data_IF_671493751785
#
_entry.id   IF_671493751785
#
_cell.length_a   1.000
_cell.length_b   1.000
_cell.length_c   1.000
_cell.angle_alpha   90.00
_cell.angle_beta   90.00
_cell.angle_gamma   90.00
#
_symmetry.space_group_name_H-M   'P 1'
#
loop_
_entity.id
_entity.type
_entity.pdbx_description
1 polymer ?
#
# COMPACT_ATOMS: atom_id res chain seq x y z
N UNK A 1 1.76 22.37 -33.25
CA UNK A 1 2.32 23.88 -34.16
C UNK A 1 3.27 22.79 -35.40
N UNK A 2 2.79 21.65 -35.46
CA UNK A 2 3.54 20.72 -36.62
C UNK A 2 2.92 19.78 -37.72
N UNK A 3 1.77 20.72 -37.34
CA UNK A 3 0.35 20.09 -37.86
C UNK A 3 -0.42 19.00 -37.53
N UNK A 4 -1.86 18.27 -38.07
CA UNK A 4 -2.31 17.67 -37.49
C UNK A 4 -2.83 16.67 -38.52
N UNK A 5 -2.53 15.12 -38.35
CA UNK A 5 -2.94 14.32 -38.67
C UNK A 5 -1.94 13.56 -39.58
N UNK A 6 -1.81 12.46 -39.84
CA UNK A 6 -1.00 11.56 -40.53
C UNK A 6 -0.07 12.31 -41.75
N UNK A 7 -0.49 12.94 -42.27
CA UNK A 7 -0.56 13.27 -44.37
C UNK A 7 0.38 14.86 -44.01
N UNK A 8 -0.06 16.07 -42.55
CA UNK A 8 0.29 17.34 -42.73
C UNK A 8 1.17 17.04 -41.29
N UNK A 9 1.48 15.98 -40.37
CA UNK A 9 2.35 16.60 -39.41
C UNK A 9 3.76 16.29 -39.58
N UNK A 10 4.54 17.30 -39.45
CA UNK A 10 5.94 17.16 -39.32
C UNK A 10 6.89 17.46 -38.23
N UNK A 11 7.30 16.31 -38.04
CA UNK A 11 8.04 16.19 -36.56
C UNK A 11 9.70 17.77 -36.20
N UNK A 12 9.97 17.58 -37.48
CA UNK A 12 11.27 18.56 -37.34
C UNK A 12 11.22 19.87 -37.62
N UNK A 13 9.64 20.14 -37.88
CA UNK A 13 9.13 21.98 -37.29
C UNK A 13 8.65 22.21 -36.14
N UNK A 14 9.09 21.23 -34.80
CA UNK A 14 8.51 21.40 -33.60
C UNK A 14 9.23 22.08 -32.68
N UNK A 15 8.53 23.10 -32.25
CA UNK A 15 8.88 24.47 -31.71
C UNK A 15 9.20 23.45 -30.30
N UNK A 16 8.49 23.31 -29.62
CA UNK A 16 8.38 22.70 -27.86
C UNK A 16 9.05 21.52 -27.67
N UNK A 17 10.50 21.16 -27.80
CA UNK A 17 10.58 19.51 -27.96
C UNK A 17 10.03 18.86 -26.75
N UNK A 18 9.65 19.86 -25.23
CA UNK A 18 9.20 18.99 -24.16
C UNK A 18 7.84 19.57 -23.64
N UNK A 19 7.12 18.52 -24.12
CA UNK A 19 5.10 18.78 -23.96
C UNK A 19 5.16 18.13 -22.39
N UNK A 20 4.86 18.98 -21.68
CA UNK A 20 4.71 18.53 -20.25
C UNK A 20 2.78 18.52 -20.36
N UNK A 21 2.32 17.45 -20.10
CA UNK A 21 0.90 17.37 -19.57
C UNK A 21 0.90 17.14 -18.27
N UNK A 22 0.21 18.41 -17.46
CA UNK A 22 -0.23 18.78 -15.94
C UNK A 22 -1.94 18.60 -16.01
N UNK A 23 -1.96 17.60 -14.97
CA UNK A 23 -3.56 17.75 -14.23
C UNK A 23 -3.76 16.94 -13.28
N UNK A 24 -4.82 17.27 -12.54
CA UNK A 24 -5.43 16.88 -11.21
C UNK A 24 -5.33 15.72 -10.98
N UNK A 25 -5.18 15.26 -10.01
CA UNK A 25 -4.90 13.75 -9.42
C UNK A 25 -6.06 12.95 -9.16
N UNK A 26 -7.20 13.43 -9.33
CA UNK A 26 -8.77 13.23 -9.92
C UNK A 26 -9.00 12.34 -10.69
N UNK A 27 -10.04 11.64 -10.86
CA UNK A 27 -10.83 11.06 -11.96
C UNK A 27 -11.34 11.69 -13.38
N UNK A 28 -11.52 13.18 -13.10
CA UNK A 28 -11.78 14.49 -14.24
C UNK A 28 -10.12 14.60 -14.64
N UNK A 29 -8.66 14.57 -13.85
CA UNK A 29 -7.66 14.94 -14.51
C UNK A 29 -7.28 13.54 -14.80
N UNK A 30 -7.56 12.40 -14.63
CA UNK A 30 -7.27 11.54 -15.56
C UNK A 30 -8.10 11.23 -16.84
N UNK A 31 -9.06 11.10 -16.80
CA UNK A 31 -9.65 11.65 -18.08
C UNK A 31 -9.06 12.31 -19.20
N UNK A 32 -8.70 13.41 -18.82
CA UNK A 32 -8.19 14.88 -19.62
C UNK A 32 -6.95 14.46 -20.39
N UNK A 33 -6.23 13.74 -19.04
CA UNK A 33 -4.71 13.42 -19.32
C UNK A 33 -4.79 12.14 -20.36
N UNK A 34 -5.77 10.90 -20.24
CA UNK A 34 -6.00 9.92 -21.20
C UNK A 34 -6.51 10.43 -22.70
N UNK A 35 -7.26 11.70 -22.45
CA UNK A 35 -7.63 11.96 -23.88
C UNK A 35 -6.71 12.68 -24.55
N UNK A 36 -5.76 13.83 -23.81
CA UNK A 36 -4.74 14.16 -24.48
C UNK A 36 -3.80 13.26 -25.06
N UNK A 37 -3.67 12.09 -24.03
CA UNK A 37 -2.37 10.81 -24.46
C UNK A 37 -2.63 10.25 -25.97
N UNK A 38 -4.46 9.91 -25.91
CA UNK A 38 -4.87 9.67 -26.95
C UNK A 38 -4.57 10.15 -28.70
N UNK A 39 -4.94 11.68 -28.15
CA UNK A 39 -4.75 12.42 -29.41
C UNK A 39 -3.28 12.23 -29.76
N UNK A 40 -2.28 12.29 -29.05
CA UNK A 40 -0.68 12.07 -29.16
C UNK A 40 -0.58 10.96 -29.99
N UNK A 41 -1.06 10.12 -29.37
CA UNK A 41 -1.11 8.66 -30.48
C UNK A 41 -1.75 8.71 -31.36
N UNK A 42 -3.05 8.91 -31.74
CA UNK A 42 -3.59 8.98 -33.16
C UNK A 42 -3.17 9.71 -34.29
N UNK A 43 -2.96 11.15 -33.49
CA UNK A 43 -2.56 11.79 -34.79
C UNK A 43 -1.21 12.62 -34.67
N UNK A 44 -0.48 12.60 -33.61
CA UNK A 44 1.36 12.20 -33.70
C UNK A 44 1.93 11.60 -33.27
N UNK A 45 1.71 10.72 -33.31
CA UNK A 45 2.81 9.31 -33.11
C UNK A 45 4.41 9.47 -32.36
N UNK A 46 4.72 9.95 -33.35
CA UNK A 46 6.18 10.42 -33.68
C UNK A 46 6.69 11.34 -32.13
N UNK A 47 5.93 12.25 -31.99
CA UNK A 47 6.21 12.93 -30.09
C UNK A 47 6.11 12.29 -28.92
N UNK A 48 5.47 10.97 -29.58
CA UNK A 48 5.50 10.03 -27.95
C UNK A 48 7.23 9.34 -28.67
N UNK A 49 6.88 8.65 -29.88
CA UNK A 49 7.91 7.75 -30.06
C UNK A 49 9.64 8.31 -30.13
N UNK A 50 9.86 9.56 -30.31
CA UNK A 50 10.73 10.68 -30.52
C UNK A 50 11.36 10.87 -28.51
N UNK A 51 9.85 10.96 -27.84
CA UNK A 51 10.03 11.22 -26.07
C UNK A 51 9.90 12.91 -25.86
N UNK A 52 9.10 13.07 -26.79
CA UNK A 52 8.94 14.63 -26.31
C UNK A 52 7.55 15.06 -25.22
N UNK A 53 7.10 13.56 -25.07
CA UNK A 53 5.53 14.09 -24.20
C UNK A 53 5.92 13.77 -22.94
N UNK A 54 5.62 14.12 -21.78
CA UNK A 54 5.90 13.76 -20.58
C UNK A 54 4.49 14.38 -19.42
N UNK A 55 4.47 13.75 -18.39
CA UNK A 55 3.45 13.73 -17.44
C UNK A 55 3.68 14.59 -16.04
N UNK A 56 3.46 15.43 -15.67
CA UNK A 56 4.05 16.18 -14.45
C UNK A 56 3.49 15.51 -13.28
N UNK A 57 4.29 15.11 -12.32
CA UNK A 57 4.45 14.57 -10.94
C UNK A 57 3.39 15.18 -9.51
N UNK A 58 3.14 15.92 -9.84
CA UNK A 58 3.17 17.14 -8.32
C UNK A 58 2.58 15.85 -7.22
N UNK A 59 3.07 16.51 -5.90
CA UNK A 59 2.97 15.84 -4.84
C UNK A 59 1.83 15.86 -4.26
N UNK A 60 1.62 14.73 -3.79
CA UNK A 60 0.14 14.09 -2.91
C UNK A 60 0.26 14.94 -1.78
N UNK A 61 1.02 14.97 -0.89
CA UNK A 61 1.12 15.20 0.42
C UNK A 61 2.47 16.30 0.77
N UNK A 62 1.75 17.38 1.67
CA UNK A 62 2.95 17.73 2.16
C UNK A 62 2.93 17.83 3.91
N UNK A 63 3.84 17.62 4.40
CA UNK A 63 4.60 16.88 5.65
C UNK A 63 5.10 18.16 6.67
N UNK A 64 4.68 18.37 7.75
CA UNK A 64 5.38 19.64 8.13
C UNK A 64 5.39 19.29 10.08
N UNK A 65 7.04 19.57 9.91
CA UNK A 65 7.07 19.15 11.73
C UNK A 65 7.98 20.65 12.36
N UNK A 66 7.21 21.59 12.82
CA UNK A 66 7.69 22.83 13.06
C UNK A 66 8.27 23.59 11.99
N UNK A 67 9.20 24.09 11.91
CA UNK A 67 9.80 24.75 10.72
C UNK A 67 10.13 23.84 9.79
N UNK A 68 10.29 22.47 9.79
CA UNK A 68 10.55 21.84 8.59
C UNK A 68 9.49 21.64 7.92
N UNK A 69 9.36 21.77 6.29
CA UNK A 69 8.28 21.10 5.96
C UNK A 69 9.42 20.41 4.54
N UNK A 70 8.56 19.12 4.14
CA UNK A 70 8.89 18.04 3.31
C UNK A 70 7.69 17.98 2.07
N UNK A 71 7.88 17.65 0.79
CA UNK A 71 6.74 17.24 -0.23
C UNK A 71 6.92 15.92 -0.55
N UNK A 72 5.77 14.86 -0.24
CA UNK A 72 6.58 14.06 -0.49
C UNK A 72 4.85 13.24 -1.90
N UNK A 73 5.64 12.45 -2.91
CA UNK A 73 4.87 12.66 -4.02
C UNK A 73 3.74 11.83 -4.52
N UNK A 74 3.82 10.23 -3.10
CA UNK A 74 3.14 9.65 -3.02
C UNK A 74 2.44 8.92 -1.56
N UNK A 75 1.76 7.86 -1.51
CA UNK A 75 1.37 7.06 -0.19
C UNK A 75 2.24 6.56 -0.01
N UNK A 76 3.37 5.77 -0.94
CA UNK A 76 4.70 5.18 -0.67
C UNK A 76 5.58 5.96 -0.11
N UNK A 77 5.97 6.91 -0.26
CA UNK A 77 6.65 7.82 0.07
C UNK A 77 6.35 8.43 1.47
N UNK A 78 4.78 8.50 1.43
CA UNK A 78 4.12 9.23 2.94
C UNK A 78 4.60 7.75 4.19
N UNK A 79 4.59 6.58 3.80
CA UNK A 79 4.72 5.34 4.22
C UNK A 79 6.06 5.50 5.00
N UNK A 80 6.95 5.49 3.70
CA UNK A 80 8.00 5.49 4.22
C UNK A 80 9.05 6.64 5.27
N UNK A 81 8.04 8.27 4.60
CA UNK A 81 8.48 8.93 5.60
C UNK A 81 8.16 8.69 7.38
N UNK A 82 7.14 8.21 7.26
CA UNK A 82 6.51 7.68 8.81
C UNK A 82 7.37 7.13 9.32
N UNK A 83 7.48 5.71 8.62
CA UNK A 83 8.40 4.74 9.37
C UNK A 83 10.01 5.46 9.70
N UNK A 84 10.52 5.91 8.93
CA UNK A 84 11.65 6.69 8.90
C UNK A 84 11.50 7.47 10.62
N UNK A 85 10.57 8.20 10.36
CA UNK A 85 10.09 9.42 11.57
C UNK A 85 9.98 8.38 13.13
N UNK A 86 9.24 7.37 12.59
CA UNK A 86 8.61 6.72 14.02
C UNK A 86 9.76 5.61 14.32
N UNK A 87 10.62 5.17 13.49
CA UNK A 87 11.82 4.48 13.94
C UNK A 87 12.99 5.68 14.57
N UNK A 88 12.67 6.91 14.05
CA UNK A 88 14.13 7.52 14.66
C UNK A 88 13.70 7.71 16.45
N UNK A 89 14.91 7.80 17.05
CA UNK A 89 15.36 8.15 18.34
C UNK A 89 14.20 6.68 19.57
N UNK A 90 13.73 5.78 18.41
CA UNK A 90 12.90 4.36 18.80
C UNK A 90 13.82 2.93 18.91
N UNK A 91 13.78 2.12 19.92
CA UNK A 91 14.33 0.95 20.18
C UNK A 91 13.04 -0.06 20.00
N UNK A 92 13.39 -1.65 19.77
CA UNK A 92 12.80 -2.75 20.10
C UNK A 92 13.33 -3.40 20.65
N UNK A 93 12.91 -3.69 21.86
CA UNK A 93 13.14 -4.75 22.73
C UNK A 93 12.21 -6.17 22.65
N UNK A 94 13.16 -6.99 22.10
CA UNK A 94 12.86 -8.34 21.81
C UNK A 94 12.83 -9.38 23.34
N UNK A 95 11.94 -9.83 23.38
CA UNK A 95 11.93 -11.30 24.38
C UNK A 95 13.06 -11.77 24.97
N UNK A 96 14.22 -12.36 24.05
CA UNK A 96 15.24 -12.71 23.85
C UNK A 96 16.43 -11.54 24.28
N UNK A 97 16.38 -10.69 24.49
CA UNK A 97 16.86 -9.55 25.13
C UNK A 97 17.87 -8.62 24.11
N UNK A 98 17.58 -8.92 22.52
CA UNK A 98 18.28 -8.64 21.68
C UNK A 98 17.37 -7.10 21.21
N UNK A 99 17.87 -6.17 20.99
CA UNK A 99 17.52 -4.62 20.35
C UNK A 99 17.53 -4.33 19.07
N UNK A 100 16.64 -3.99 18.71
CA UNK A 100 16.92 -3.57 17.27
C UNK A 100 16.73 -2.15 16.92
N UNK A 101 17.09 -1.14 16.66
CA UNK A 101 17.32 0.48 16.54
C UNK A 101 17.48 0.62 15.10
N UNK A 102 17.59 1.93 14.95
CA UNK A 102 18.24 2.10 13.24
C UNK A 102 17.57 1.68 12.11
N UNK A 103 18.76 1.48 11.62
CA UNK A 103 18.31 0.83 10.20
C UNK A 103 17.57 -1.08 10.17
N UNK A 104 17.78 -1.73 11.30
CA UNK A 104 17.32 -2.80 11.51
C UNK A 104 16.04 -2.68 11.66
N UNK A 105 15.41 -1.71 12.67
CA UNK A 105 14.11 -1.79 12.94
C UNK A 105 13.31 -0.92 11.82
N UNK A 106 14.10 0.36 10.70
CA UNK A 106 13.43 0.08 9.90
C UNK A 106 13.00 -0.80 8.67
N UNK A 107 13.95 -1.57 8.69
CA UNK A 107 14.24 -3.12 7.71
C UNK A 107 12.92 -3.86 7.91
N UNK A 108 12.86 -4.26 9.64
CA UNK A 108 11.64 -5.10 10.27
C UNK A 108 10.75 -4.63 9.94
N UNK A 109 10.41 -3.22 10.20
CA UNK A 109 9.21 -2.17 10.16
C UNK A 109 8.93 -2.73 8.25
N UNK A 110 9.31 -2.59 8.02
CA UNK A 110 9.19 -2.47 6.32
C UNK A 110 8.30 -3.59 5.88
N UNK A 111 9.11 -5.19 6.14
CA UNK A 111 8.92 -6.16 6.32
C UNK A 111 7.27 -6.65 7.05
N UNK A 112 7.02 -5.72 7.94
CA UNK A 112 5.61 -5.35 8.74
C UNK A 112 4.76 -4.91 7.88
N UNK A 113 4.99 -4.21 7.41
CA UNK A 113 4.11 -3.32 5.87
C UNK A 113 3.70 -4.37 4.70
N UNK A 114 4.66 -5.05 4.56
CA UNK A 114 4.76 -6.05 3.58
C UNK A 114 3.36 -7.24 3.76
N UNK A 115 4.00 -7.45 5.04
CA UNK A 115 3.11 -8.40 5.43
C UNK A 115 1.74 -7.58 5.91
N UNK A 116 1.33 -7.19 6.90
CA UNK A 116 0.14 -6.21 6.56
C UNK A 116 -0.71 -6.11 5.15
N UNK A 117 -0.23 -5.71 4.10
CA UNK A 117 -1.12 -5.72 2.95
C UNK A 117 -1.58 -7.06 2.86
N UNK A 118 -0.78 -8.74 3.35
CA UNK A 118 -1.19 -9.47 3.38
C UNK A 118 -2.16 -10.02 4.38
N UNK A 119 -2.04 -9.53 5.17
CA UNK A 119 -3.16 -9.68 6.42
C UNK A 119 -4.72 -8.87 5.85
N UNK A 120 -4.32 -7.82 4.93
CA UNK A 120 -5.46 -7.01 4.64
C UNK A 120 -6.05 -7.89 3.41
N UNK A 121 -5.65 -8.56 2.40
CA UNK A 121 -5.94 -9.32 1.28
C UNK A 121 -6.88 -10.36 2.46
N UNK A 122 -6.83 -11.05 3.07
CA UNK A 122 -7.30 -11.96 3.65
C UNK A 122 -8.54 -11.72 5.29
N UNK A 123 -8.02 -10.13 5.35
CA UNK A 123 -9.12 -9.76 6.43
C UNK A 123 -10.40 -9.74 6.55
N UNK A 124 -10.76 -10.08 5.12
CA UNK A 124 -12.55 -10.32 4.99
C UNK A 124 -12.88 -11.24 5.01
N UNK A 125 -11.87 -12.45 5.16
CA UNK A 125 -12.83 -13.45 6.02
C UNK A 125 -12.30 -13.78 6.88
N UNK A 126 -11.52 -13.22 7.44
CA UNK A 126 -11.42 -13.94 9.31
C UNK A 126 -10.65 -12.83 10.30
N UNK A 127 -10.55 -12.65 11.11
CA UNK A 127 -10.27 -11.20 11.90
C UNK A 127 -8.63 -11.52 11.48
N UNK A 128 -8.09 -10.36 11.45
CA UNK A 128 -6.81 -9.53 11.25
C UNK A 128 -5.52 -10.47 12.35
N UNK A 129 -6.15 -10.13 13.44
CA UNK A 129 -5.31 -10.83 14.38
C UNK A 129 -5.01 -12.18 14.61
N UNK A 130 -6.29 -13.01 13.96
CA UNK A 130 -6.49 -14.30 13.92
C UNK A 130 -5.60 -14.80 12.41
N UNK A 131 -5.46 -13.92 11.35
CA UNK A 131 -4.50 -14.44 10.52
C UNK A 131 -3.52 -13.92 10.81
N UNK A 132 -2.63 -12.64 11.50
CA UNK A 132 -1.21 -12.86 11.60
C UNK A 132 -1.13 -13.90 12.66
N UNK A 133 -1.26 -14.18 13.73
CA UNK A 133 -1.33 -15.51 14.38
C UNK A 133 -0.93 -16.80 13.71
N UNK A 134 -2.13 -16.92 13.05
CA UNK A 134 -1.71 -18.24 12.53
C UNK A 134 -0.64 -18.31 10.92
N UNK A 135 -0.58 -17.21 10.81
CA UNK A 135 0.62 -17.06 9.68
C UNK A 135 1.91 -17.24 10.48
N UNK A 136 2.12 -16.53 11.56
CA UNK A 136 3.62 -16.56 12.19
C UNK A 136 3.46 -17.73 13.39
N UNK A 137 2.29 -18.87 13.44
CA UNK A 137 3.05 -19.94 13.52
C UNK A 137 2.94 -21.12 12.59
N UNK A 138 2.98 -20.62 11.58
CA UNK A 138 3.38 -21.55 10.03
C UNK A 138 1.75 -22.13 9.74
N UNK A 139 0.30 -21.90 9.80
CA UNK A 139 -0.70 -22.61 9.50
C UNK A 139 -0.70 -22.52 8.20
N UNK A 140 -0.21 -21.70 7.59
CA UNK A 140 -0.22 -21.30 6.34
C UNK A 140 0.54 -21.73 5.07
N UNK A 141 1.58 -22.40 5.97
CA UNK A 141 2.43 -23.37 4.82
C UNK A 141 2.44 -24.79 4.56
N UNK A 142 2.92 -24.91 3.14
CA UNK A 142 2.42 -25.96 2.41
C UNK A 142 2.42 -27.60 3.03
N UNK A 143 3.46 -27.60 4.14
CA UNK A 143 3.67 -28.93 4.89
C UNK A 143 3.10 -28.55 6.36
N UNK A 144 2.43 -27.61 6.36
CA UNK A 144 1.97 -27.47 7.89
C UNK A 144 1.02 -28.35 8.41
N UNK A 145 1.56 -29.37 9.85
CA UNK A 145 0.84 -30.53 10.48
C UNK A 145 -0.19 -29.48 10.71
N UNK A 146 -1.62 -29.72 10.49
CA UNK A 146 -2.45 -28.38 11.27
C UNK A 146 -2.80 -28.54 12.52
N UNK A 147 -2.66 -29.98 13.45
CA UNK A 147 -3.00 -29.89 14.71
C UNK A 147 -1.64 -29.44 15.28
N UNK A 148 -0.48 -29.20 15.03
CA UNK A 148 0.30 -28.71 15.86
C UNK A 148 0.55 -27.43 15.22
N UNK A 149 0.24 -26.67 14.48
CA UNK A 149 0.13 -25.46 13.95
C UNK A 149 -1.46 -24.71 14.59
N UNK A 150 -2.12 -25.23 14.25
CA UNK A 150 -3.60 -24.86 15.37
C UNK A 150 -3.15 -24.56 16.99
N UNK A 151 -2.87 -25.53 17.48
CA UNK A 151 -1.83 -25.48 18.94
C UNK A 151 -1.28 -24.45 18.88
N UNK A 152 -0.34 -24.10 18.01
CA UNK A 152 0.53 -22.80 18.11
C UNK A 152 0.34 -21.88 17.79
N UNK A 153 -0.66 -21.34 17.20
CA UNK A 153 -1.86 -20.26 16.51
C UNK A 153 -2.50 -19.99 18.04
N UNK A 154 -3.45 -20.79 18.64
CA UNK A 154 -3.66 -20.53 19.41
C UNK A 154 -2.75 -20.17 20.80
N UNK A 155 -2.35 -20.44 21.17
CA UNK A 155 -0.61 -20.03 22.33
C UNK A 155 -0.73 -18.52 21.91
N UNK A 156 -0.43 -17.89 20.02
CA UNK A 156 0.15 -17.07 19.84
C UNK A 156 -1.31 -15.78 20.57
N UNK A 157 -2.29 -16.26 19.76
CA UNK A 157 -3.78 -15.81 20.11
C UNK A 157 -3.85 -15.45 21.66
N UNK A 158 -3.32 -16.17 22.41
CA UNK A 158 -3.32 -15.61 23.90
C UNK A 158 -2.61 -14.62 23.99
N UNK A 159 -1.44 -14.00 23.73
CA UNK A 159 -0.92 -12.55 23.46
C UNK A 159 -1.89 -11.60 23.25
N UNK A 160 -2.93 -11.61 23.01
CA UNK A 160 -4.10 -10.66 23.00
C UNK A 160 -5.24 -10.84 24.28
N UNK A 161 -5.25 -11.73 24.96
CA UNK A 161 -5.83 -12.08 26.06
C UNK A 161 -5.79 -10.93 27.30
N UNK A 162 -7.04 -10.61 27.64
CA UNK A 162 -7.15 -8.98 28.70
C UNK A 162 -7.69 -10.10 30.02
N UNK A 163 -7.18 -9.17 31.02
CA UNK A 163 -7.34 -9.64 32.36
C UNK A 163 -8.80 -10.34 32.97
N UNK A 164 -9.48 -12.05 32.94
CA UNK A 164 -10.64 -12.25 33.18
C UNK A 164 -11.12 -13.22 31.60
N UNK A 165 -10.33 -12.99 30.74
CA UNK A 165 -10.43 -14.29 29.75
C UNK A 165 -9.86 -15.34 29.53
N UNK A 166 -10.62 -16.38 29.42
CA UNK A 166 -9.88 -17.98 29.32
C UNK A 166 -8.74 -17.89 28.23
N UNK A 167 -7.95 -19.42 28.07
CA UNK A 167 -7.31 -19.28 26.87
C UNK A 167 -7.93 -19.84 25.78
N UNK A 168 -7.34 -19.28 24.63
CA UNK A 168 -7.86 -19.52 22.85
C UNK A 168 -7.31 -21.19 22.98
N UNK A 169 -8.12 -22.02 22.56
CA UNK A 169 -7.82 -23.18 22.09
C UNK A 169 -7.71 -23.65 20.87
N UNK A 170 -6.81 -24.07 20.10
CA UNK A 170 -6.82 -24.15 18.36
C UNK A 170 -6.88 -25.69 18.12
N UNK A 171 -7.80 -26.43 17.25
CA UNK A 171 -8.65 -27.81 16.53
C UNK A 171 -8.52 -27.83 15.22
N UNK A 172 -8.37 -28.63 14.23
CA UNK A 172 -8.82 -28.83 13.04
C UNK A 172 -10.20 -29.21 13.94
N UNK A 173 -11.06 -28.31 12.53
CA UNK A 173 -12.33 -28.37 12.27
C UNK A 173 -12.76 -29.21 10.85
N UNK A 174 -14.17 -29.70 10.67
CA UNK A 174 -14.48 -29.93 9.77
C UNK A 174 -13.47 -29.35 7.78
N UNK A 175 -13.71 -30.01 7.57
CA UNK A 175 -13.63 -29.80 5.51
C UNK A 175 -11.94 -29.30 6.20
N UNK A 176 -11.24 -29.42 6.27
CA UNK A 176 -10.20 -28.50 6.87
C UNK A 176 -9.91 -27.56 7.02
N UNK A 177 -11.12 -26.99 7.74
CA UNK A 177 -10.93 -25.71 8.82
C UNK A 177 -10.40 -25.92 9.62
N UNK A 178 -9.77 -24.38 10.78
CA UNK A 178 -9.09 -24.61 12.09
C UNK A 178 -10.06 -23.73 13.00
N UNK A 179 -10.38 -24.67 13.88
CA UNK A 179 -11.40 -23.69 14.47
C UNK A 179 -10.76 -23.31 16.22
N UNK A 180 -10.74 -21.83 16.21
CA UNK A 180 -10.23 -21.04 17.50
C UNK A 180 -11.41 -20.93 18.17
N UNK A 181 -11.30 -20.92 19.77
CA UNK A 181 -12.30 -20.88 20.65
C UNK A 181 -11.71 -20.37 21.79
N UNK A 182 -12.65 -19.67 22.75
CA UNK A 182 -12.28 -19.02 23.92
C UNK A 182 -13.58 -18.94 24.68
N UNK A 183 -13.04 -18.95 25.95
CA UNK A 183 -14.34 -18.70 27.07
C UNK A 183 -14.44 -16.68 27.59
N UNK A 184 -15.11 -15.72 27.22
CA UNK A 184 -15.03 -14.44 27.76
C UNK A 184 -15.99 -14.02 28.23
N UNK A 185 -16.06 -14.07 29.88
CA UNK A 185 -17.31 -13.57 30.40
C UNK A 185 -18.53 -14.41 30.41
N UNK A 186 -18.36 -15.76 30.28
CA UNK A 186 -19.52 -16.78 30.27
C UNK A 186 -19.94 -16.73 28.69
N UNK A 187 -19.36 -16.07 27.61
CA UNK A 187 -20.06 -16.14 26.24
C UNK A 187 -18.62 -16.91 25.75
N UNK A 188 -19.08 -17.91 24.99
CA UNK A 188 -17.99 -18.34 24.12
C UNK A 188 -17.69 -17.78 22.47
N UNK A 189 -16.58 -17.45 22.42
CA UNK A 189 -15.78 -16.44 21.08
C UNK A 189 -15.34 -17.58 20.28
N UNK A 190 -16.04 -18.14 19.12
CA UNK A 190 -15.16 -18.79 18.00
C UNK A 190 -14.57 -18.03 16.49
N UNK A 191 -13.86 -18.34 16.51
CA UNK A 191 -13.12 -18.40 15.40
C UNK A 191 -12.84 -19.22 14.27
N UNK A 192 -12.97 -19.16 12.90
CA UNK A 192 -13.03 -20.40 12.30
C UNK A 192 -11.98 -19.67 10.89
N UNK A 193 -11.31 -20.41 10.86
CA UNK A 193 -10.18 -20.06 9.00
C UNK A 193 -10.59 -21.56 8.45
N UNK A 194 -11.38 -21.28 7.28
CA UNK A 194 -11.36 -22.09 6.11
C UNK A 194 -10.64 -22.47 6.27
N UNK A 195 -10.82 -23.98 4.94
CA UNK A 195 -9.66 -24.75 4.01
C UNK A 195 -9.47 -23.88 3.03
N UNK A 196 -10.33 -22.97 2.54
CA UNK A 196 -10.03 -22.34 1.42
C UNK A 196 -9.57 -20.91 2.14
N UNK A 197 -9.61 -20.45 2.65
CA UNK A 197 -8.25 -19.70 3.05
C UNK A 197 -7.33 -19.84 3.59
N UNK A 198 -6.91 -21.05 4.50
CA UNK A 198 -5.31 -21.06 4.65
C UNK A 198 -5.06 -22.03 3.30
N UNK A 199 -5.40 -22.51 2.24
CA UNK A 199 -4.56 -23.11 1.19
C UNK A 199 -4.61 -21.99 -0.14
N UNK A 200 -5.46 -20.77 0.47
CA UNK A 200 -5.27 -19.49 -0.78
C UNK A 200 -3.55 -19.47 -0.99
N UNK A 201 -3.54 -18.78 -2.53
CA UNK A 201 -2.28 -18.41 -2.92
C UNK A 201 -1.74 -16.50 -1.39
N UNK A 202 -2.69 -16.01 -1.27
CA UNK A 202 -2.36 -15.14 -0.45
C UNK A 202 -1.85 -15.83 1.00
N UNK A 203 -2.65 -16.64 1.43
CA UNK A 203 -2.15 -17.50 2.61
C UNK A 203 -0.94 -17.64 2.75
N UNK A 204 -0.51 -18.74 1.93
CA UNK A 204 1.10 -18.71 0.85
C UNK A 204 1.91 -18.23 0.91
N UNK A 205 1.35 -16.82 0.16
CA UNK A 205 2.57 -15.46 0.61
C UNK A 205 2.82 -14.83 1.44
N UNK A 206 1.97 -15.03 2.67
CA UNK A 206 1.90 -14.71 3.86
C UNK A 206 2.83 -15.56 4.91
N UNK A 207 2.82 -16.64 4.44
CA UNK A 207 3.69 -17.40 5.21
C UNK A 207 5.22 -17.43 5.28
N UNK A 208 5.40 -17.03 3.58
CA UNK A 208 6.72 -17.01 3.20
C UNK A 208 7.18 -15.73 3.93
N UNK A 209 6.48 -14.25 3.84
CA UNK A 209 6.72 -13.39 4.42
C UNK A 209 6.80 -13.54 6.01
N UNK A 210 6.50 -14.54 6.84
CA UNK A 210 6.04 -14.43 8.00
C UNK A 210 7.52 -14.57 8.66
N UNK A 211 8.31 -15.90 7.77
CA UNK A 211 9.48 -15.86 8.08
C UNK A 211 10.72 -14.88 8.72
N UNK A 212 10.07 -13.92 8.18
CA UNK A 212 11.09 -12.76 8.42
C UNK A 212 11.39 -12.34 9.99
N UNK A 213 9.88 -12.62 10.19
CA UNK A 213 9.77 -12.27 11.75
C UNK A 213 10.07 -13.47 13.06
N UNK A 214 10.49 -14.53 12.43
CA UNK A 214 11.17 -15.69 13.26
C UNK A 214 11.91 -15.41 14.04
N UNK A 215 11.56 -15.96 15.15
CA UNK A 215 12.60 -15.52 16.97
C UNK A 215 12.44 -14.27 17.29
N UNK A 216 11.24 -13.33 16.42
CA UNK A 216 11.35 -11.53 16.67
C UNK A 216 10.03 -11.75 17.62
N UNK A 217 8.75 -12.49 17.45
CA UNK A 217 7.59 -11.89 18.10
C UNK A 217 7.10 -13.54 18.79
N UNK A 218 8.20 -14.30 19.41
CA UNK A 218 7.41 -15.31 20.46
C UNK A 218 6.99 -15.05 21.57
N UNK A 219 7.53 -14.04 22.21
CA UNK A 219 6.67 -13.25 23.24
C UNK A 219 6.55 -11.63 22.91
N UNK A 220 5.93 -11.41 23.58
CA UNK A 220 5.67 -10.11 23.39
C UNK A 220 6.85 -8.76 23.30
N UNK A 221 7.40 -8.05 22.35
CA UNK A 221 8.27 -7.41 22.28
C UNK A 221 7.68 -5.80 22.95
N UNK A 222 8.49 -5.09 23.26
CA UNK A 222 8.17 -3.31 23.62
C UNK A 222 8.89 -2.87 22.65
N UNK A 223 7.96 -1.86 22.09
CA UNK A 223 8.46 -0.17 21.30
C UNK A 223 8.65 0.53 22.02
N UNK A 224 10.02 1.32 22.61
CA UNK A 224 10.16 2.34 22.98
C UNK A 224 10.36 3.46 22.26
N UNK A 225 10.00 4.87 22.45
CA UNK A 225 10.25 5.82 22.00
C UNK A 225 10.08 7.10 22.86
N UNK A 226 11.37 7.90 23.13
CA UNK A 226 11.31 8.37 24.19
C UNK A 226 10.58 8.02 25.80
N UNK A 227 9.88 8.66 26.13
CA UNK A 227 8.76 8.25 27.32
C UNK A 227 8.16 7.45 27.30
N UNK A 228 7.85 7.02 26.16
CA UNK A 228 6.79 5.86 25.70
C UNK A 228 6.77 4.70 24.97
N UNK A 229 6.41 3.50 25.71
CA UNK A 229 6.38 2.14 25.74
C UNK A 229 4.88 1.93 24.85
N UNK A 230 5.43 0.83 24.01
CA UNK A 230 4.00 0.05 23.47
C UNK A 230 4.29 -1.43 22.94
N UNK A 231 3.75 -2.24 24.23
CA UNK A 231 3.51 -3.27 24.21
C UNK A 231 3.21 -4.02 22.49
N UNK A 232 3.98 -5.21 21.59
CA UNK A 232 4.36 -5.25 20.38
C UNK A 232 4.20 -7.06 20.17
N UNK A 233 2.78 -7.32 19.70
CA UNK A 233 2.52 -8.87 19.92
C UNK A 233 2.60 -9.41 18.95
N UNK A 234 3.19 -8.77 17.35
CA UNK A 234 3.43 -9.35 16.39
C UNK A 234 3.38 -8.22 15.00
N UNK A 235 3.62 -8.28 13.75
CA UNK A 235 4.31 -6.81 12.76
C UNK A 235 3.36 -5.84 12.69
N UNK A 236 1.84 -5.99 12.78
CA UNK A 236 0.49 -5.15 12.70
C UNK A 236 1.04 -4.63 13.77
N UNK A 237 1.12 -4.93 15.19
CA UNK A 237 1.34 -4.19 16.44
C UNK A 237 2.64 -2.86 15.81
N UNK A 238 3.67 -4.19 15.39
CA UNK A 238 4.71 -3.05 15.15
C UNK A 238 4.82 -1.96 14.05
N UNK A 239 3.79 -2.04 13.34
CA UNK A 239 3.65 -1.41 12.22
C UNK A 239 2.77 -0.16 12.71
N UNK A 240 1.35 -0.65 13.24
CA UNK A 240 1.06 0.92 13.68
C UNK A 240 1.60 1.35 14.82
N UNK A 241 2.09 0.92 15.78
CA UNK A 241 3.03 1.71 16.42
C UNK A 241 4.11 2.45 16.19
N UNK A 242 4.64 2.20 15.03
CA UNK A 242 5.54 2.85 14.28
C UNK A 242 5.16 4.34 13.57
N UNK A 243 3.97 3.59 12.60
CA UNK A 243 3.36 5.01 12.60
C UNK A 243 2.41 5.66 13.05
N UNK A 244 1.85 5.05 14.13
CA UNK A 244 1.61 6.30 14.98
C UNK A 244 2.49 7.44 15.50
N UNK A 245 3.59 6.78 16.10
CA UNK A 245 5.27 7.72 16.28
C UNK A 245 5.16 8.35 15.52
N UNK A 246 5.35 7.87 14.03
CA UNK A 246 6.25 9.20 13.00
C UNK A 246 4.80 9.86 12.74
N UNK A 247 3.83 10.06 12.74
CA UNK A 247 2.25 11.05 12.72
C UNK A 247 2.35 12.28 14.13
N UNK A 248 3.10 11.18 15.06
CA UNK A 248 2.78 12.29 16.39
C UNK A 248 3.71 13.75 16.19
N UNK A 249 3.34 14.91 15.77
CA UNK A 249 3.74 16.15 15.83
C UNK A 249 4.05 16.65 14.17
N UNK A 250 3.12 16.10 13.54
CA UNK A 250 2.94 15.98 12.05
C UNK A 250 2.14 16.78 11.63
N UNK A 251 1.97 17.92 11.10
CA UNK A 251 1.04 18.39 10.30
C UNK A 251 1.13 17.89 8.72
N UNK A 252 -0.05 17.53 8.54
CA UNK A 252 -0.48 16.77 7.16
C UNK A 252 -1.34 17.25 6.52
N UNK A 253 -1.04 17.64 5.21
CA UNK A 253 -1.82 18.01 4.15
C UNK A 253 -1.83 17.33 2.61
N UNK A 254 -3.03 16.61 2.65
CA UNK A 254 -3.40 16.20 0.92
C UNK A 254 -3.65 17.09 0.14
N UNK A 255 -2.77 17.39 -0.89
CA UNK A 255 -3.23 17.99 -2.21
C UNK A 255 -4.09 16.79 -3.03
N UNK A 256 -5.52 17.12 -3.38
CA UNK A 256 -6.46 16.93 -3.93
C UNK A 256 -6.46 17.56 -5.59
N UNK A 257 -6.09 18.57 -5.88
CA UNK A 257 -5.88 19.41 -7.12
C UNK A 257 -5.04 20.29 -6.98
N UNK A 258 -4.60 20.50 -8.33
CA UNK A 258 -3.11 21.49 -8.29
C UNK A 258 -3.59 23.03 -7.76
N UNK A 259 -4.78 23.54 -7.98
CA UNK A 259 -5.44 24.63 -7.58
C UNK A 259 -5.75 24.92 -5.92
N UNK A 260 -5.38 23.49 -5.02
CA UNK A 260 -5.31 23.68 -3.89
C UNK A 260 -3.41 24.30 -3.28
N UNK A 261 -2.94 24.17 -3.89
CA UNK A 261 -1.29 24.61 -4.16
C UNK A 261 -1.38 26.43 -4.19
N UNK A 262 -0.77 27.18 -3.81
CA UNK A 262 -0.62 28.27 -3.78
C UNK A 262 0.47 28.53 -5.03
N UNK A 263 0.93 29.69 -6.01
CA UNK A 263 1.45 29.56 -7.06
C UNK A 263 3.03 29.29 -7.04
N UNK A 264 3.72 29.88 -5.61
CA UNK A 264 4.78 29.44 -5.21
C UNK A 264 5.19 27.95 -5.07
N UNK A 265 4.47 27.62 -4.46
CA UNK A 265 4.33 25.89 -3.85
C UNK A 265 4.51 25.30 -5.27
N UNK A 266 3.37 25.25 -5.81
CA UNK A 266 2.97 24.94 -7.88
C UNK A 266 4.68 25.05 -8.78
N UNK A 267 5.14 26.13 -8.07
CA UNK A 267 6.47 26.31 -8.82
C UNK A 267 7.46 25.60 -8.28
N UNK A 268 7.57 25.21 -7.15
CA UNK A 268 8.77 24.66 -6.02
C UNK A 268 8.67 23.17 -6.75
N UNK A 269 7.38 23.02 -6.95
CA UNK A 269 7.25 21.40 -6.68
C UNK A 269 6.96 20.51 -8.04
N UNK A 270 6.62 21.72 -9.17
CA UNK A 270 5.68 21.20 -10.25
C UNK A 270 6.59 21.54 -11.37
N UNK A 271 6.85 22.51 -11.02
CA UNK A 271 7.45 23.78 -12.66
C UNK A 271 9.13 23.58 -12.36
N UNK A 272 9.47 24.28 -11.32
CA UNK A 272 11.40 24.18 -11.00
C UNK A 272 12.06 22.82 -11.81
N UNK A 273 12.64 23.35 -12.64
CA UNK A 273 13.67 22.05 -13.12
C UNK A 273 14.14 21.30 -12.27
N UNK A 274 14.78 22.14 -11.30
CA UNK A 274 15.79 21.18 -10.65
C UNK A 274 15.08 19.95 -9.20
N UNK A 275 13.70 20.32 -9.66
CA UNK A 275 13.20 19.71 -8.30
C UNK A 275 11.87 18.68 -9.00
N UNK A 276 11.27 19.01 -10.00
CA UNK A 276 10.11 18.60 -10.63
C UNK A 276 10.62 17.24 -10.89
N UNK A 277 9.71 16.53 -10.92
CA UNK A 277 9.40 14.80 -11.25
C UNK A 277 8.50 14.87 -12.67
N UNK A 278 8.89 13.87 -13.68
CA UNK A 278 8.30 14.21 -14.86
C UNK A 278 8.57 12.41 -14.74
N UNK A 279 7.71 12.02 -15.73
CA UNK A 279 6.88 10.80 -16.29
C UNK A 279 7.42 10.58 -17.52
N UNK A 280 8.42 10.14 -18.27
CA UNK A 280 8.40 10.24 -19.65
C UNK A 280 7.54 9.22 -20.36
N UNK A 281 6.48 9.68 -21.46
CA UNK A 281 5.67 9.02 -21.90
C UNK A 281 6.37 8.10 -23.44
N UNK A 282 6.00 6.76 -23.18
CA UNK A 282 6.66 5.72 -23.94
C UNK A 282 5.23 4.48 -24.61
N UNK A 283 5.51 4.34 -25.86
CA UNK A 283 5.00 3.17 -26.34
C UNK A 283 5.65 1.83 -26.42
N UNK A 284 4.92 1.27 -25.63
CA UNK A 284 5.77 -0.25 -25.50
C UNK A 284 4.77 -0.91 -26.61
N UNK A 285 3.20 -1.65 -26.47
CA UNK A 285 2.40 -1.93 -27.36
C UNK A 285 1.78 -1.04 -28.02
N UNK A 286 1.32 -0.98 -29.53
CA UNK A 286 0.25 -0.73 -29.91
C UNK A 286 -1.00 -1.30 -29.77
N UNK A 287 -1.41 -2.38 -29.58
CA UNK A 287 -2.67 -2.97 -29.56
C UNK A 287 -3.64 -2.81 -28.09
N UNK A 288 -3.21 -2.79 -26.80
CA UNK A 288 -3.59 -2.69 -25.60
C UNK A 288 -4.38 -1.35 -25.88
N UNK A 289 -3.37 0.22 -26.15
CA UNK A 289 -3.99 0.95 -26.14
C UNK A 289 -5.74 1.75 -26.25
N UNK A 290 -5.73 0.71 -27.58
CA UNK A 290 -6.29 0.61 -28.44
C UNK A 290 -8.04 0.02 -27.98
N UNK A 291 -7.83 -0.75 -27.25
CA UNK A 291 -9.08 -1.90 -26.59
C UNK A 291 -9.83 -1.07 -25.49
N UNK A 292 -8.24 -0.18 -25.11
CA UNK A 292 -9.31 0.50 -23.66
C UNK A 292 -9.62 1.58 -24.12
N UNK A 293 -9.55 2.18 -24.87
CA UNK A 293 -9.98 3.57 -25.90
C UNK A 293 -11.13 3.34 -26.70
N UNK A 294 -11.55 2.16 -27.29
CA UNK A 294 -12.71 1.66 -27.78
C UNK A 294 -13.74 1.59 -26.57
N UNK A 295 -13.47 1.20 -25.35
CA UNK A 295 -14.43 0.79 -24.49
C UNK A 295 -14.70 1.99 -23.80
N UNK A 296 -13.93 3.35 -23.73
CA UNK A 296 -13.81 3.98 -23.11
C UNK A 296 -14.48 5.69 -23.98
N UNK A 297 -14.54 5.50 -25.31
CA UNK A 297 -14.43 6.11 -26.08
C UNK A 297 -15.21 5.88 -27.64
N UNK A 298 -15.56 4.92 -27.46
CA UNK A 298 -16.48 3.94 -28.67
C UNK A 298 -17.64 4.83 -28.05
N UNK A 299 -18.64 4.85 -29.59
CA UNK A 299 -20.03 5.36 -30.01
C UNK A 299 -21.04 4.71 -28.80
N UNK A 300 -20.92 3.32 -27.84
CA UNK A 300 -21.25 2.40 -27.09
C UNK A 300 -21.65 3.01 -25.99
N UNK A 301 -22.45 3.51 -24.97
CA UNK A 301 -22.77 4.18 -23.44
C UNK A 301 -22.47 2.84 -22.69
N UNK A 302 -23.30 2.03 -22.79
CA UNK A 302 -23.00 0.96 -21.99
C UNK A 302 -21.87 0.07 -21.52
N UNK A 303 -20.86 -0.44 -22.74
CA UNK A 303 -19.33 -0.52 -22.36
C UNK A 303 -18.33 0.24 -21.16
N UNK A 304 -18.47 2.00 -21.82
CA UNK A 304 -17.98 2.50 -20.86
C UNK A 304 -18.88 2.77 -19.49
N UNK A 305 -19.69 2.49 -19.30
CA UNK A 305 -20.56 2.43 -18.17
C UNK A 305 -19.85 1.38 -17.27
N UNK A 306 -20.18 0.39 -17.84
CA UNK A 306 -19.19 -1.19 -16.82
C UNK A 306 -18.26 -0.69 -16.76
N UNK A 307 -17.34 -0.56 -17.95
CA UNK A 307 -15.93 -0.28 -17.60
C UNK A 307 -15.82 0.76 -16.53
N UNK A 308 -16.47 1.84 -16.25
CA UNK A 308 -16.54 3.02 -15.13
C UNK A 308 -17.21 2.36 -13.87
N UNK A 309 -18.27 1.48 -14.01
CA UNK A 309 -18.72 0.97 -12.73
C UNK A 309 -18.19 -0.30 -11.98
N UNK A 310 -17.25 -1.17 -13.20
CA UNK A 310 -16.38 -2.30 -12.48
C UNK A 310 -14.96 -1.60 -12.17
N UNK A 311 -14.47 -0.90 -12.85
CA UNK A 311 -13.55 0.10 -12.21
C UNK A 311 -13.38 1.53 -11.24
N UNK A 312 -14.38 1.43 -11.12
CA UNK A 312 -14.97 2.18 -9.97
C UNK A 312 -14.83 1.92 -8.64
N UNK A 313 -15.09 0.68 -8.70
CA UNK A 313 -14.80 -0.16 -7.39
C UNK A 313 -13.33 -0.11 -7.07
N UNK A 314 -12.51 0.02 -8.17
CA UNK A 314 -11.16 -0.45 -7.82
C UNK A 314 -10.54 0.88 -7.96
N UNK A 315 -11.64 1.82 -8.92
CA UNK A 315 -10.68 3.43 -8.14
C UNK A 315 -11.38 4.22 -6.63
N UNK A 316 -11.71 3.56 -6.15
CA UNK A 316 -12.04 3.59 -4.85
C UNK A 316 -11.14 2.98 -3.90
N UNK A 317 -10.14 3.40 -3.02
CA UNK A 317 -9.64 3.27 -1.95
C UNK A 317 -8.02 2.31 -1.87
N UNK A 318 -7.59 3.19 -2.52
CA UNK A 318 -5.84 2.77 -1.72
C UNK A 318 -6.55 2.98 -0.06
N UNK A 319 -6.79 2.10 0.69
CA UNK A 319 -6.26 1.57 2.19
C UNK A 319 -5.39 0.44 2.14
#
# INVERSE_FOLDING_TARGET
GTGIGRDDFNADKLRYHKIILMADADVDGAHIRTLLLTFFYRQMPELITRGHVYIAQPPLYKVAKGKQSRYLKDQSEMDSYLIEEGSSEAELDMSTGERRLGLDLQSLVREAKAFSAGVDRLSQRAPAFAIEQAALAGLFAETSDMTTASAAAAVRLNLYAEEGDGDWTGAPGEQGAVVFTRTRRAVQETIVLEETLIRSLDARRLAERAQAFDGVFVAPATYRRKDKSTTIRGPLDLLNAVLDAGKKGLSIQRYKGLGEMNPEQLWETTLDVNARTLLQVSVEHEEDANDLFAKLMGDVVEPRREFIQENALDAAVDV
#
